data_IF_525350339628
#
_entry.id   IF_525350339628
#
_cell.length_a   1.000
_cell.length_b   1.000
_cell.length_c   1.000
_cell.angle_alpha   90.00
_cell.angle_beta   90.00
_cell.angle_gamma   90.00
#
_symmetry.space_group_name_H-M   'P 1'
#
loop_
_entity.id
_entity.type
_entity.pdbx_description
1 polymer ?
#
# COMPACT_ATOMS: atom_id res chain seq x y z
N UNK A 1 -31.51 -15.52 36.71
CA UNK A 1 -31.52 -15.22 35.08
C UNK A 1 -32.21 -13.84 34.75
N UNK A 2 -31.15 -13.46 34.16
CA UNK A 2 -32.13 -12.04 33.56
C UNK A 2 -32.24 -11.53 32.08
N UNK A 3 -32.77 -11.05 31.72
CA UNK A 3 -33.14 -10.99 30.12
C UNK A 3 -33.35 -10.02 29.38
N UNK A 4 -32.31 -9.42 28.65
CA UNK A 4 -31.34 -8.01 28.52
C UNK A 4 -32.35 -7.88 26.28
N UNK A 5 -32.96 -6.58 26.27
CA UNK A 5 -32.75 -6.05 24.64
C UNK A 5 -31.58 -6.01 24.33
N UNK A 6 -31.98 -5.86 22.47
CA UNK A 6 -30.77 -5.19 21.82
C UNK A 6 -30.29 -3.97 22.13
N UNK A 7 -31.26 -3.08 22.69
CA UNK A 7 -30.48 -1.72 23.31
C UNK A 7 -30.10 -1.65 24.42
N UNK A 8 -30.41 -2.77 25.52
CA UNK A 8 -29.94 -2.51 26.60
C UNK A 8 -28.20 -3.24 26.55
N UNK A 9 -28.20 -3.92 25.35
CA UNK A 9 -26.56 -4.44 25.27
C UNK A 9 -25.42 -3.62 24.97
N UNK A 10 -26.11 -2.07 24.22
CA UNK A 10 -25.25 -1.45 23.43
C UNK A 10 -24.76 -0.41 24.68
N UNK A 11 -25.48 -0.28 25.93
CA UNK A 11 -25.05 0.86 26.45
C UNK A 11 -24.58 -0.05 28.08
N UNK A 12 -25.14 -1.14 28.30
CA UNK A 12 -24.70 -2.24 29.43
C UNK A 12 -23.89 -2.73 29.47
N UNK A 13 -22.87 -3.14 28.26
CA UNK A 13 -21.47 -4.57 27.84
C UNK A 13 -20.96 -4.48 28.92
N UNK A 14 -20.08 -4.05 29.86
CA UNK A 14 -19.40 -3.70 30.98
C UNK A 14 -20.02 -4.56 31.84
N UNK A 15 -21.76 -4.35 32.22
CA UNK A 15 -22.30 -4.61 33.48
C UNK A 15 -22.40 -6.04 33.29
N UNK A 16 -23.39 -6.55 32.06
CA UNK A 16 -23.49 -7.84 31.12
C UNK A 16 -22.49 -8.45 31.83
N UNK A 17 -21.23 -8.34 31.43
CA UNK A 17 -20.01 -8.91 30.70
C UNK A 17 -19.61 -9.31 32.81
N UNK A 18 -19.46 -8.67 33.40
CA UNK A 18 -19.38 -8.31 35.10
C UNK A 18 -20.35 -9.89 35.18
N UNK A 19 -21.75 -9.89 35.12
CA UNK A 19 -22.78 -10.89 35.66
C UNK A 19 -22.36 -12.28 34.79
N UNK A 20 -22.25 -12.31 33.23
CA UNK A 20 -22.24 -13.63 32.53
C UNK A 20 -20.43 -14.51 33.27
N UNK A 21 -19.05 -13.25 33.78
CA UNK A 21 -18.11 -13.70 34.51
C UNK A 21 -18.02 -14.39 35.98
N UNK A 22 -19.38 -14.13 36.95
CA UNK A 22 -19.65 -14.87 37.43
C UNK A 22 -20.53 -16.09 37.56
N UNK A 23 -21.54 -15.98 36.54
CA UNK A 23 -21.92 -17.31 35.98
C UNK A 23 -23.60 -17.26 35.98
N UNK A 24 -23.94 -16.03 35.43
CA UNK A 24 -25.38 -15.66 36.02
C UNK A 24 -25.48 -15.77 34.15
N UNK A 25 -26.29 -16.79 34.03
CA UNK A 25 -27.42 -16.75 32.43
C UNK A 25 -27.92 -15.62 32.04
N UNK A 26 -27.68 -15.13 30.92
CA UNK A 26 -28.07 -13.80 30.67
C UNK A 26 -28.86 -14.42 28.93
N UNK A 27 -29.63 -14.23 28.82
CA UNK A 27 -30.54 -14.22 27.75
C UNK A 27 -30.80 -13.13 26.95
N UNK A 28 -30.33 -12.89 26.09
CA UNK A 28 -30.75 -11.93 24.72
C UNK A 28 -32.13 -11.95 24.35
N UNK A 29 -32.54 -10.82 24.09
CA UNK A 29 -34.34 -11.16 23.13
C UNK A 29 -34.20 -10.17 22.68
N UNK A 30 -34.74 -10.51 21.29
CA UNK A 30 -35.25 -9.75 20.35
C UNK A 30 -36.43 -9.75 19.88
N UNK A 31 -37.28 -8.40 20.00
CA UNK A 31 -38.86 -8.07 20.24
C UNK A 31 -39.13 -9.02 20.98
N UNK A 32 -38.94 -9.31 22.38
CA UNK A 32 -39.30 -10.17 23.09
C UNK A 32 -39.11 -11.61 23.45
N UNK A 33 -38.43 -12.06 22.52
CA UNK A 33 -38.74 -13.38 21.56
C UNK A 33 -36.62 -13.91 22.40
N UNK A 34 -36.79 -14.87 22.92
CA UNK A 34 -34.97 -15.43 22.73
C UNK A 34 -34.56 -15.43 21.66
N UNK A 35 -32.99 -14.70 21.43
CA UNK A 35 -32.52 -14.94 20.37
C UNK A 35 -31.37 -15.61 20.70
N UNK A 36 -30.37 -15.21 21.61
CA UNK A 36 -29.35 -16.18 22.27
C UNK A 36 -29.13 -16.16 23.84
N UNK A 37 -28.44 -17.29 24.37
CA UNK A 37 -27.44 -17.10 25.69
C UNK A 37 -26.22 -17.23 25.83
N UNK A 38 -25.52 -15.73 26.55
CA UNK A 38 -24.82 -16.10 26.98
C UNK A 38 -24.13 -16.89 27.73
N UNK A 39 -23.37 -18.03 28.02
CA UNK A 39 -23.14 -19.12 28.82
C UNK A 39 -21.27 -18.75 29.28
N UNK A 40 -21.73 -19.31 30.21
CA UNK A 40 -20.18 -19.23 31.18
C UNK A 40 -18.85 -19.70 30.29
N UNK A 41 -18.01 -19.66 29.64
CA UNK A 41 -16.58 -19.52 28.97
C UNK A 41 -15.99 -20.94 30.29
N UNK A 42 -16.15 -22.00 29.64
CA UNK A 42 -15.06 -22.97 30.48
C UNK A 42 -13.61 -22.86 29.86
N UNK A 43 -12.90 -23.31 30.95
CA UNK A 43 -11.12 -23.56 30.45
C UNK A 43 -11.18 -24.03 29.27
N UNK A 44 -11.53 -25.05 29.17
CA UNK A 44 -12.01 -25.65 27.66
C UNK A 44 -12.14 -25.16 26.41
N UNK A 45 -13.38 -24.19 26.64
CA UNK A 45 -13.22 -23.02 25.65
C UNK A 45 -12.67 -21.79 25.25
N UNK A 46 -11.79 -21.48 26.72
CA UNK A 46 -10.90 -20.73 26.48
C UNK A 46 -9.64 -21.40 25.40
N UNK A 47 -9.02 -22.45 25.81
CA UNK A 47 -7.90 -23.09 25.26
C UNK A 47 -8.24 -23.59 24.08
N UNK A 48 -9.67 -24.17 23.55
CA UNK A 48 -10.25 -23.82 22.56
C UNK A 48 -10.20 -22.89 21.45
N UNK A 49 -10.43 -21.97 22.34
CA UNK A 49 -10.43 -20.05 21.49
C UNK A 49 -8.58 -19.79 21.37
N UNK A 50 -8.39 -19.98 22.56
CA UNK A 50 -6.52 -19.36 22.45
C UNK A 50 -6.01 -20.58 21.00
N UNK A 51 -6.35 -21.89 21.04
CA UNK A 51 -5.32 -22.92 19.94
C UNK A 51 -6.13 -22.58 18.91
N UNK A 52 -7.42 -21.94 18.40
CA UNK A 52 -8.13 -21.77 17.58
C UNK A 52 -7.08 -20.20 16.97
N UNK A 53 -6.80 -19.16 17.63
CA UNK A 53 -6.27 -18.05 17.60
C UNK A 53 -4.61 -18.36 17.35
N UNK A 54 -4.21 -19.31 17.99
CA UNK A 54 -2.25 -19.49 18.30
C UNK A 54 -2.03 -20.16 16.96
N UNK A 55 -2.75 -20.81 16.41
CA UNK A 55 -2.23 -21.92 15.35
C UNK A 55 -2.73 -20.51 13.94
N UNK A 56 -3.87 -19.58 13.80
CA UNK A 56 -4.01 -18.14 13.23
C UNK A 56 -2.58 -17.48 13.59
N UNK A 57 -1.93 -17.25 14.91
CA UNK A 57 -1.73 -15.94 14.73
C UNK A 57 0.02 -16.55 14.87
N UNK A 58 0.19 -17.69 14.89
CA UNK A 58 2.07 -18.84 13.95
C UNK A 58 2.06 -18.16 12.84
N UNK A 59 1.15 -18.20 11.98
CA UNK A 59 1.50 -17.91 10.55
C UNK A 59 1.48 -16.55 10.16
N UNK A 60 0.81 -15.98 10.73
CA UNK A 60 -0.02 -14.60 10.82
C UNK A 60 1.71 -13.76 11.59
N UNK A 61 2.27 -14.10 12.16
CA UNK A 61 3.28 -13.49 12.63
C UNK A 61 4.85 -13.92 11.99
N UNK A 62 4.78 -14.89 11.29
CA UNK A 62 5.81 -15.24 10.58
C UNK A 62 5.74 -14.70 9.13
N UNK A 63 4.89 -14.46 8.66
CA UNK A 63 4.29 -13.15 7.78
C UNK A 63 4.57 -12.11 7.72
N UNK A 64 3.86 -11.73 9.74
CA UNK A 64 4.57 -10.10 10.23
C UNK A 64 5.54 -9.34 9.38
N UNK A 65 5.52 -8.92 7.98
CA UNK A 65 6.28 -8.01 7.55
C UNK A 65 7.13 -8.93 6.40
N UNK A 66 6.70 -10.14 5.74
CA UNK A 66 7.33 -10.72 4.80
C UNK A 66 6.74 -9.97 3.57
N UNK A 67 7.61 -9.27 2.46
CA UNK A 67 7.29 -8.82 1.44
C UNK A 67 7.01 -10.04 0.44
N UNK A 68 6.16 -10.05 -0.61
CA UNK A 68 6.09 -11.23 -1.91
C UNK A 68 6.50 -10.22 -3.09
N UNK A 69 6.75 -11.02 -4.04
CA UNK A 69 7.23 -10.29 -5.27
C UNK A 69 7.09 -10.81 -6.41
N UNK A 70 6.42 -10.62 -7.54
CA UNK A 70 6.75 -11.15 -9.12
C UNK A 70 7.43 -10.65 -9.76
N UNK A 71 7.73 -11.08 -11.03
CA UNK A 71 8.30 -10.21 -12.48
C UNK A 71 8.27 -10.09 -13.65
N UNK A 72 8.02 -9.35 -14.71
CA UNK A 72 7.38 -9.14 -15.69
C UNK A 72 8.40 -8.52 -16.45
N UNK A 73 8.18 -9.17 -17.75
CA UNK A 73 9.20 -8.53 -18.99
C UNK A 73 8.44 -7.32 -19.84
N UNK A 74 9.20 -6.58 -19.97
CA UNK A 74 8.14 -5.12 -19.91
C UNK A 74 9.42 -4.21 -21.29
N UNK A 75 8.63 -3.29 -21.98
CA UNK A 75 9.63 -2.46 -22.99
C UNK A 75 10.63 -1.93 -22.05
N UNK A 76 10.10 -1.75 -20.84
CA UNK A 76 11.97 -1.01 -20.15
C UNK A 76 12.34 -1.90 -19.56
N UNK A 77 12.63 -2.82 -19.71
CA UNK A 77 13.44 -4.14 -18.90
C UNK A 77 12.47 -5.06 -17.95
N UNK A 78 12.70 -5.85 -17.06
CA UNK A 78 12.04 -6.52 -16.22
C UNK A 78 11.78 -5.88 -14.99
N UNK A 79 10.56 -5.25 -14.67
CA UNK A 79 10.10 -4.89 -13.94
C UNK A 79 9.81 -6.01 -12.61
N UNK A 80 10.24 -5.80 -11.28
CA UNK A 80 10.08 -6.49 -10.44
C UNK A 80 9.46 -5.64 -9.48
N UNK A 81 7.96 -6.79 -8.86
CA UNK A 81 6.84 -5.79 -8.02
C UNK A 81 6.52 -6.17 -6.90
N UNK A 82 7.18 -5.45 -5.74
CA UNK A 82 6.99 -6.23 -4.16
C UNK A 82 5.58 -5.68 -3.65
N UNK A 83 4.96 -6.76 -2.98
CA UNK A 83 3.22 -6.44 -2.58
C UNK A 83 3.30 -6.59 -1.30
N UNK A 84 2.40 -5.98 -0.63
CA UNK A 84 1.78 -6.92 0.75
C UNK A 84 0.16 -7.12 0.77
N UNK A 85 -0.59 -7.37 1.68
CA UNK A 85 -1.78 -7.22 1.54
C UNK A 85 -2.58 -6.18 1.37
N UNK A 86 -1.53 -5.06 1.53
CA UNK A 86 -2.69 -3.69 1.27
C UNK A 86 -2.13 -3.25 -0.35
N UNK A 87 -1.51 -3.55 -1.14
CA UNK A 87 -1.21 -3.69 -2.85
C UNK A 87 0.50 -3.55 -2.71
N UNK A 88 0.92 -3.20 -3.79
CA UNK A 88 2.08 -2.68 -3.86
C UNK A 88 3.08 -1.74 -3.17
N UNK A 89 4.14 -2.17 -2.60
CA UNK A 89 4.53 -1.91 -1.70
C UNK A 89 6.28 -1.63 -2.02
N UNK A 90 6.18 -2.11 -3.20
CA UNK A 90 7.79 -1.69 -4.20
C UNK A 90 7.56 -1.73 -5.61
N UNK A 91 8.16 -1.23 -6.18
CA UNK A 91 8.17 -1.33 -7.68
C UNK A 91 9.98 -1.09 -7.90
N UNK A 92 10.43 -2.16 -8.59
CA UNK A 92 12.13 -1.48 -9.85
C UNK A 92 12.17 -2.38 -10.73
N UNK A 93 13.09 -1.70 -11.62
CA UNK A 93 14.03 -2.27 -12.80
C UNK A 93 14.81 -2.92 -12.62
N UNK A 94 14.98 -4.44 -11.99
CA UNK A 94 16.23 -4.77 -11.58
C UNK A 94 16.57 -6.32 -12.79
N UNK A 95 17.99 -6.37 -12.67
CA UNK A 95 18.54 -7.59 -13.61
C UNK A 95 18.06 -9.32 -13.27
N UNK A 96 18.17 -9.05 -11.52
CA UNK A 96 18.47 -11.01 -11.19
C UNK A 96 16.93 -10.35 -9.70
N UNK A 97 16.36 -11.71 -9.77
CA UNK A 97 16.03 -12.31 -8.57
C UNK A 97 16.48 -11.50 -7.06
N UNK A 98 17.53 -11.79 -7.08
CA UNK A 98 18.56 -11.85 -6.02
C UNK A 98 18.81 -9.90 -5.82
N UNK A 99 19.33 -9.63 -7.03
CA UNK A 99 19.36 -7.85 -7.19
C UNK A 99 18.17 -7.23 -6.48
N UNK A 100 16.93 -7.38 -6.60
CA UNK A 100 15.97 -7.04 -6.24
C UNK A 100 15.72 -7.26 -4.69
N UNK A 101 15.78 -8.71 -4.34
CA UNK A 101 15.38 -9.03 -3.09
C UNK A 101 16.79 -8.23 -1.80
N UNK A 102 17.70 -8.24 -2.16
CA UNK A 102 18.70 -7.80 -1.79
C UNK A 102 18.69 -5.66 -1.73
N UNK A 103 17.79 -5.57 -3.14
CA UNK A 103 17.55 -3.93 -2.33
C UNK A 103 16.51 -3.45 -1.52
N UNK A 104 15.26 -4.52 -1.84
CA UNK A 104 14.27 -4.40 -0.88
C UNK A 104 14.72 -4.10 0.83
N UNK A 105 15.29 -5.49 0.95
CA UNK A 105 16.20 -5.18 2.31
C UNK A 105 17.04 -4.67 2.98
N UNK A 106 17.73 -3.77 1.67
CA UNK A 106 18.61 -2.87 2.23
C UNK A 106 17.95 -1.75 2.96
N UNK A 107 16.56 -1.22 1.58
CA UNK A 107 15.73 -0.28 1.49
C UNK A 107 14.89 0.13 2.53
N UNK A 108 14.32 -1.47 2.70
CA UNK A 108 13.30 -1.21 3.78
C UNK A 108 13.20 -2.35 5.51
N UNK A 109 14.12 -2.67 5.34
CA UNK A 109 14.59 -3.45 6.14
C UNK A 109 13.39 -4.91 6.11
N UNK A 110 13.20 -5.36 4.82
CA UNK A 110 12.01 -6.65 4.51
C UNK A 110 12.39 -8.07 3.90
N UNK A 111 12.22 -8.90 4.42
CA UNK A 111 12.65 -9.79 3.48
C UNK A 111 11.61 -9.67 2.60
N UNK A 112 11.91 -9.96 1.51
CA UNK A 112 11.10 -10.38 0.11
C UNK A 112 11.69 -11.79 -0.37
N UNK A 113 10.15 -12.29 -0.65
CA UNK A 113 10.09 -13.80 -1.24
C UNK A 113 9.74 -13.94 -2.67
N UNK A 114 10.53 -14.30 -3.65
CA UNK A 114 9.34 -14.77 -5.17
C UNK A 114 8.08 -15.56 -4.92
N UNK A 115 7.28 -14.20 -5.33
CA UNK A 115 5.69 -15.45 -5.55
C UNK A 115 5.41 -15.43 -6.88
N UNK A 116 5.50 -16.05 -7.92
CA UNK A 116 5.85 -16.63 -9.20
C UNK A 116 3.75 -16.25 -9.94
N UNK A 117 3.42 -16.55 -9.03
CA UNK A 117 1.37 -16.93 -8.74
C UNK A 117 1.21 -15.69 -8.17
N UNK A 118 1.28 -14.72 -7.74
CA UNK A 118 0.55 -13.20 -7.44
C UNK A 118 -1.02 -13.39 -7.40
N UNK A 119 -1.74 -12.65 -6.38
CA UNK A 119 -3.09 -12.80 -6.76
C UNK A 119 -3.56 -12.03 -8.28
N UNK A 120 -4.51 -12.87 -8.27
CA UNK A 120 -5.05 -12.68 -9.77
C UNK A 120 -5.68 -11.43 -10.14
N UNK A 121 -5.97 -10.49 -9.74
CA UNK A 121 -6.26 -9.32 -10.04
C UNK A 121 -5.13 -8.31 -9.54
N UNK A 122 -4.19 -8.66 -8.70
CA UNK A 122 -2.85 -8.15 -8.73
C UNK A 122 -2.04 -8.31 -10.00
N UNK A 123 -1.94 -9.49 -10.70
CA UNK A 123 -1.34 -10.52 -12.00
C UNK A 123 -2.26 -9.39 -13.25
N UNK A 124 -3.58 -9.18 -13.16
CA UNK A 124 -4.67 -8.67 -14.48
C UNK A 124 -4.14 -6.79 -14.32
N UNK A 125 -4.07 -6.26 -13.17
CA UNK A 125 -3.75 -4.86 -13.06
C UNK A 125 -2.35 -5.03 -13.53
N UNK A 126 -1.70 -4.91 -13.37
CA UNK A 126 0.16 -5.28 -13.70
C UNK A 126 0.04 -5.64 -15.09
N UNK A 127 -0.14 -6.26 -15.63
CA UNK A 127 -0.58 -7.15 -17.52
C UNK A 127 -0.81 -5.70 -17.41
N UNK A 128 -2.19 -5.58 -17.23
CA UNK A 128 -2.75 -4.18 -18.17
C UNK A 128 -2.03 -2.74 -18.12
N UNK A 129 -1.31 -2.44 -17.03
CA UNK A 129 -0.45 -1.40 -16.42
C UNK A 129 0.78 -1.64 -17.41
N UNK A 130 1.78 -2.78 -17.79
CA UNK A 130 2.64 -2.57 -18.41
C UNK A 130 2.59 -2.82 -20.06
N UNK A 131 1.30 -3.24 -20.39
CA UNK A 131 1.34 -3.94 -21.73
C UNK A 131 0.71 -2.80 -22.47
N UNK A 132 -0.82 -2.50 -21.88
CA UNK A 132 -1.75 -1.48 -22.37
C UNK A 132 -1.32 -0.22 -22.34
N UNK A 133 -0.70 0.38 -21.38
CA UNK A 133 -0.47 1.65 -20.66
C UNK A 133 -1.29 2.14 -19.86
N UNK A 134 -2.81 0.93 -19.58
CA UNK A 134 -4.21 1.46 -18.80
C UNK A 134 -3.41 1.87 -17.27
N UNK A 135 -4.23 3.13 -16.18
CA UNK A 135 -4.41 3.12 -15.33
C UNK A 135 -3.89 2.35 -14.37
N UNK A 136 -2.90 2.25 -13.35
CA UNK A 136 -2.95 1.19 -12.57
C UNK A 136 -4.04 1.18 -11.52
N UNK A 137 -4.88 -0.06 -11.04
CA UNK A 137 -6.23 -0.19 -10.42
C UNK A 137 -6.13 -0.82 -9.18
N UNK A 138 -5.22 -1.55 -9.02
CA UNK A 138 -4.77 -2.03 -7.81
C UNK A 138 -4.37 -1.19 -6.48
N UNK A 139 -3.96 -1.91 -5.18
CA UNK A 139 -3.85 -0.56 -3.77
C UNK A 139 -2.72 -0.75 -4.13
N UNK A 140 -2.11 0.59 -3.54
CA UNK A 140 -0.40 0.81 -3.16
C UNK A 140 -0.42 0.94 -1.93
N UNK A 141 0.95 0.10 -1.19
CA UNK A 141 0.92 0.27 0.24
C UNK A 141 2.23 1.42 0.56
N UNK A 142 1.78 2.78 1.19
CA UNK A 142 3.10 3.57 1.39
C UNK A 142 2.77 3.83 2.97
N UNK A 143 2.43 2.49 3.64
CA UNK A 143 2.74 2.80 5.33
C UNK A 143 4.12 3.02 5.36
N UNK A 144 5.26 2.58 4.50
CA UNK A 144 6.36 2.67 5.15
C UNK A 144 6.92 4.45 4.93
N UNK A 145 6.52 4.71 4.40
CA UNK A 145 6.49 5.74 4.08
C UNK A 145 6.33 7.22 4.63
N UNK A 146 7.06 8.43 5.44
CA UNK A 146 6.73 9.08 6.39
C UNK A 146 5.68 10.37 5.80
N UNK A 147 4.75 10.90 6.44
CA UNK A 147 3.58 11.50 6.32
C UNK A 147 3.64 12.68 5.09
N UNK A 148 5.04 13.50 5.00
CA UNK A 148 4.81 14.25 3.85
C UNK A 148 5.13 13.64 2.69
N UNK A 149 6.23 12.72 2.42
CA UNK A 149 6.27 12.12 1.18
C UNK A 149 5.15 11.28 0.88
N UNK A 150 4.16 10.78 1.77
CA UNK A 150 2.78 10.25 1.45
C UNK A 150 1.68 11.11 0.75
N UNK A 151 1.99 12.02 1.66
CA UNK A 151 1.43 13.23 0.78
C UNK A 151 1.84 13.85 -1.15
N UNK A 152 2.83 13.75 -0.57
CA UNK A 152 3.47 13.87 -1.99
C UNK A 152 2.93 12.75 -3.36
N UNK A 153 3.75 11.55 -2.67
CA UNK A 153 3.17 10.21 -3.61
C UNK A 153 1.63 10.28 -4.37
N UNK A 154 0.54 10.75 -2.85
CA UNK A 154 -0.43 11.00 -3.29
C UNK A 154 -1.23 11.75 -4.65
N UNK A 155 -0.14 13.39 -4.29
CA UNK A 155 -0.72 13.98 -5.12
C UNK A 155 -0.31 13.65 -6.68
N UNK A 156 0.84 12.93 -6.64
CA UNK A 156 1.59 12.52 -7.99
C UNK A 156 0.90 11.82 -8.58
N UNK A 157 0.16 10.83 -8.11
CA UNK A 157 -0.92 10.05 -8.76
C UNK A 157 -2.09 10.48 -9.21
N UNK A 158 -2.56 11.74 -8.66
CA UNK A 158 -3.24 12.63 -9.66
C UNK A 158 -2.94 13.40 -11.06
N UNK A 159 -1.73 13.29 -11.40
CA UNK A 159 -0.79 13.68 -12.11
C UNK A 159 -1.66 13.21 -13.81
N UNK A 160 -2.36 13.28 -14.50
CA UNK A 160 -2.61 12.51 -15.79
C UNK A 160 -1.70 11.85 -16.78
N UNK A 161 -1.89 10.62 -16.80
CA UNK A 161 -0.65 10.67 -18.51
C UNK A 161 -0.99 11.79 -19.47
N UNK A 162 0.48 12.01 -19.96
CA UNK A 162 1.07 12.86 -20.79
C UNK A 162 0.99 14.36 -20.04
N UNK A 163 0.76 14.81 -18.92
CA UNK A 163 0.68 16.25 -17.95
C UNK A 163 2.04 16.20 -17.37
N UNK A 164 2.40 17.27 -17.23
CA UNK A 164 3.47 17.20 -15.87
C UNK A 164 3.60 18.09 -15.22
N UNK A 165 4.16 17.78 -14.11
CA UNK A 165 4.13 19.80 -12.76
C UNK A 165 5.06 19.83 -12.37
N UNK A 166 5.00 20.78 -11.82
CA UNK A 166 6.58 21.51 -11.39
C UNK A 166 6.79 20.95 -9.75
N UNK A 167 7.98 20.53 -9.12
CA UNK A 167 8.21 20.94 -7.62
C UNK A 167 7.49 21.79 -7.04
N UNK A 168 7.97 23.03 -7.31
CA UNK A 168 6.71 23.99 -7.22
C UNK A 168 5.09 23.85 -6.85
N UNK A 169 4.83 23.39 -7.93
CA UNK A 169 3.17 23.10 -8.34
C UNK A 169 2.89 22.24 -7.20
N UNK A 170 3.38 21.30 -7.20
CA UNK A 170 3.34 20.23 -6.20
C UNK A 170 3.51 20.33 -4.79
N UNK A 171 4.47 21.27 -4.13
CA UNK A 171 3.94 21.75 -3.22
C UNK A 171 3.63 22.85 -2.53
N UNK A 172 2.90 24.26 -3.81
CA UNK A 172 1.97 24.61 -3.32
C UNK A 172 0.84 23.56 -3.31
N UNK A 173 0.31 22.99 -4.31
CA UNK A 173 -0.73 22.32 -3.97
C UNK A 173 -0.95 21.54 -2.23
N UNK A 174 0.33 21.40 -2.18
CA UNK A 174 0.36 21.04 -0.52
C UNK A 174 0.29 22.17 0.80
N UNK A 175 0.18 22.96 0.05
CA UNK A 175 -0.02 24.13 1.42
C UNK A 175 1.28 24.75 1.58
N UNK A 176 2.64 24.23 1.46
CA UNK A 176 3.86 24.42 1.28
C UNK A 176 4.65 24.89 0.36
N UNK A 177 4.39 26.00 -0.55
CA UNK A 177 4.87 26.46 -2.03
C UNK A 177 6.23 26.63 -1.72
N UNK A 178 7.21 26.91 -0.48
CA UNK A 178 8.14 26.65 -0.23
C UNK A 178 9.69 25.47 -0.30
N UNK A 179 8.24 24.41 -0.20
CA UNK A 179 9.15 22.75 -0.18
C UNK A 179 9.71 22.54 -1.56
N UNK A 180 9.67 23.06 -2.44
CA UNK A 180 10.34 22.44 -3.72
C UNK A 180 11.00 21.20 -3.53
N UNK A 181 12.12 21.62 -2.75
CA UNK A 181 13.52 20.75 -2.47
C UNK A 181 12.78 19.26 -1.74
N UNK A 182 12.06 19.78 -1.23
CA UNK A 182 11.68 18.36 -0.06
C UNK A 182 10.87 17.65 -0.77
N UNK A 183 10.19 17.88 -1.87
CA UNK A 183 8.88 16.95 -3.17
C UNK A 183 9.83 16.66 -3.49
N UNK A 184 11.12 17.65 -4.23
CA UNK A 184 12.43 16.53 -5.42
C UNK A 184 12.82 15.06 -4.66
N UNK A 185 13.00 15.37 -3.00
CA UNK A 185 13.34 14.51 -2.06
C UNK A 185 12.26 13.49 -2.01
N UNK A 186 11.08 13.78 -1.71
CA UNK A 186 9.95 12.75 -1.79
C UNK A 186 9.94 12.01 -3.26
N UNK A 187 9.91 12.65 -4.19
CA UNK A 187 9.82 12.07 -5.97
C UNK A 187 10.91 10.98 -5.51
N UNK A 188 12.43 11.39 -5.15
CA UNK A 188 13.22 10.09 -5.41
C UNK A 188 13.39 9.29 -4.29
N UNK A 189 12.72 9.26 -3.37
CA UNK A 189 12.54 8.32 -2.84
C UNK A 189 11.69 7.29 -2.85
N UNK A 190 10.42 7.97 -3.59
CA UNK A 190 9.34 6.74 -4.35
C UNK A 190 9.50 5.45 -4.44
N UNK A 191 9.04 4.58 -3.69
CA UNK A 191 9.07 3.21 -3.39
C UNK A 191 8.33 2.74 -4.97
N UNK A 192 7.33 3.43 -5.22
CA UNK A 192 6.62 2.29 -5.98
C UNK A 192 6.16 3.66 -7.69
N UNK A 193 7.70 3.69 -8.33
CA UNK A 193 7.72 4.21 -9.56
C UNK A 193 7.37 3.66 -10.44
N UNK A 194 6.93 4.39 -11.43
CA UNK A 194 5.95 4.30 -12.95
C UNK A 194 4.55 4.35 -12.23
N UNK A 195 3.77 3.49 -11.56
CA UNK A 195 2.58 3.38 -10.84
C UNK A 195 2.49 4.86 -9.88
N UNK A 196 2.94 5.30 -8.88
CA UNK A 196 3.47 6.46 -8.79
C UNK A 196 3.91 7.79 -9.30
N UNK A 197 3.72 7.91 -10.32
CA UNK A 197 4.66 8.82 -11.74
C UNK A 197 5.63 10.46 -11.69
N UNK A 198 5.97 10.04 -10.63
CA UNK A 198 7.18 10.70 -10.28
C UNK A 198 8.14 11.45 -11.02
N UNK A 199 8.40 10.30 -12.50
CA UNK A 199 8.82 10.89 -13.68
C UNK A 199 7.82 12.45 -14.18
N UNK A 200 6.70 12.22 -13.96
CA UNK A 200 5.45 13.17 -14.55
C UNK A 200 6.05 14.87 -13.94
N UNK A 201 7.23 14.97 -13.00
CA UNK A 201 7.21 16.05 -11.86
C UNK A 201 9.01 16.67 -12.35
N UNK A 202 8.89 17.75 -13.06
CA UNK A 202 10.27 18.51 -13.68
C UNK A 202 10.01 19.89 -12.62
N UNK A 203 11.64 20.61 -13.18
CA UNK A 203 12.13 21.95 -12.30
C UNK A 203 11.39 22.79 -13.19
N UNK A 204 11.32 23.89 -12.28
CA UNK A 204 10.10 25.28 -12.50
C UNK A 204 11.04 25.52 -13.74
N UNK A 205 12.17 25.34 -14.05
CA UNK A 205 13.08 26.48 -15.09
C UNK A 205 13.09 25.14 -16.34
N UNK A 206 12.52 24.27 -15.91
CA UNK A 206 12.30 23.54 -17.70
C UNK A 206 13.20 22.20 -17.52
N UNK A 207 14.07 22.15 -16.62
CA UNK A 207 14.95 21.00 -16.48
C UNK A 207 13.61 20.04 -15.97
N UNK A 208 14.34 18.46 -16.70
CA UNK A 208 13.72 17.55 -16.02
C UNK A 208 14.35 16.94 -14.57
N UNK A 209 15.35 17.38 -14.35
CA UNK A 209 15.69 16.95 -12.62
C UNK A 209 16.68 15.12 -12.43
N UNK A 210 16.25 14.65 -11.63
CA UNK A 210 16.53 13.36 -10.87
C UNK A 210 15.43 12.49 -11.35
N UNK A 211 15.71 11.11 -11.57
CA UNK A 211 14.71 9.88 -11.67
C UNK A 211 15.58 8.64 -10.96
N UNK A 212 14.78 8.28 -9.61
CA UNK A 212 15.27 7.18 -9.13
C UNK A 212 15.53 5.86 -9.97
N UNK A 213 14.84 5.28 -10.76
CA UNK A 213 14.83 4.12 -11.46
C UNK A 213 16.10 4.24 -12.27
N UNK A 214 16.49 3.03 -12.69
CA UNK A 214 17.83 3.11 -13.45
C UNK A 214 17.66 3.43 -14.93
N UNK A 215 18.79 3.93 -15.31
CA UNK A 215 18.50 4.57 -16.15
C UNK A 215 18.47 6.14 -16.29
N UNK A 216 17.86 6.76 -15.10
CA UNK A 216 17.93 8.24 -14.50
C UNK A 216 17.00 8.95 -15.62
N UNK A 217 18.07 10.26 -15.60
CA UNK A 217 17.19 11.23 -16.00
C UNK A 217 16.70 11.00 -17.96
N UNK A 218 17.44 9.47 -18.48
CA UNK A 218 17.45 9.66 -19.89
C UNK A 218 15.68 8.46 -20.08
N UNK A 219 15.87 7.56 -18.57
CA UNK A 219 14.61 6.85 -18.75
C UNK A 219 13.26 7.72 -18.71
N UNK A 220 13.39 8.75 -17.33
CA UNK A 220 12.45 10.01 -17.41
C UNK A 220 11.82 10.76 -18.88
N UNK A 221 12.87 11.04 -18.95
CA UNK A 221 12.46 11.70 -20.80
C UNK A 221 11.91 10.88 -21.49
N UNK A 222 12.58 9.39 -21.81
CA UNK A 222 11.90 8.62 -22.89
C UNK A 222 10.29 8.04 -22.11
N UNK A 223 10.08 7.95 -20.50
CA UNK A 223 8.81 7.47 -20.18
C UNK A 223 8.09 8.78 -20.44
N UNK A 224 7.95 9.99 -20.30
CA UNK A 224 7.16 11.46 -20.81
C UNK A 224 7.36 11.31 -22.50
N UNK A 225 7.72 11.22 -23.46
CA UNK A 225 8.06 10.57 -24.72
C UNK A 225 6.83 9.53 -24.91
N UNK A 226 6.63 8.48 -24.35
CA UNK A 226 6.23 7.23 -24.58
C UNK A 226 4.57 7.93 -24.01
N UNK A 227 4.56 8.81 -23.07
CA UNK A 227 2.92 9.23 -22.49
C UNK A 227 3.02 10.48 -23.84
N UNK A 228 3.33 10.80 -24.60
CA UNK A 228 3.20 11.90 -25.51
C UNK A 228 3.01 13.61 -24.39
N UNK A 229 3.68 13.50 -23.76
CA UNK A 229 4.00 14.49 -22.82
C UNK A 229 4.41 16.13 -23.83
N UNK A 230 4.09 17.25 -23.70
CA UNK A 230 4.49 18.26 -24.56
C UNK A 230 6.30 18.24 -23.87
N UNK A 231 7.12 18.26 -24.70
CA UNK A 231 8.74 18.07 -24.12
C UNK A 231 8.98 19.58 -24.48
N UNK A 232 8.45 20.78 -25.70
CA UNK A 232 8.89 21.83 -25.55
C UNK A 232 8.77 22.43 -24.43
N UNK A 233 8.04 22.10 -23.47
CA UNK A 233 8.42 22.94 -22.07
C UNK A 233 9.47 22.33 -21.09
N UNK A 234 10.39 21.61 -21.95
CA UNK A 234 11.63 21.10 -20.93
C UNK A 234 12.65 21.73 -21.70
N UNK A 235 13.70 22.22 -21.42
CA UNK A 235 15.05 22.45 -21.56
C UNK A 235 15.87 21.64 -21.72
N UNK A 236 15.74 20.82 -23.01
CA UNK A 236 16.89 19.92 -22.94
C UNK A 236 18.20 20.22 -23.07
N UNK A 237 19.06 20.54 -21.78
CA UNK A 237 20.38 20.58 -21.79
C UNK A 237 21.49 19.18 -21.83
#
# INVERSE_FOLDING_TARGET
MRVANTVDLKNRTNELLRHAMVGEPIIITLRGKPAAALTRLTESDLESFVLRHASAQSSADRDAGLWRYTSLKTSLGTAYVAYTAQGVAHLDLADSDESFARAVRRRFARPAMRDPRPPADLRRFLMAFFTSGAPFRGGVDLSLVGPFERAVLEQLRRIPRGQVRTYREIAAALGHPSASRAVGNACAKNPVPLIVPCHRVVRSDGGLGGYSLRGGRRLKQRLLELEGADLSILKVS
#
